data_IF_431515313979
#
_entry.id   IF_431515313979
#
_cell.length_a   1.000
_cell.length_b   1.000
_cell.length_c   1.000
_cell.angle_alpha   90.00
_cell.angle_beta   90.00
_cell.angle_gamma   90.00
#
_symmetry.space_group_name_H-M   'P 1'
#
loop_
_entity.id
_entity.type
_entity.pdbx_description
1 polymer ?
#
# COMPACT_ATOMS: atom_id res chain seq x y z
N UNK A 1 23.07 29.86 -28.32
CA UNK A 1 23.95 28.91 -27.98
C UNK A 1 25.55 29.06 -27.96
N UNK A 2 25.69 29.55 -27.02
CA UNK A 2 27.19 29.88 -26.37
C UNK A 2 27.26 29.26 -25.02
N UNK A 3 28.56 28.72 -24.50
CA UNK A 3 28.69 29.10 -22.95
C UNK A 3 29.42 30.40 -22.59
N UNK A 4 28.87 30.68 -21.65
CA UNK A 4 29.59 32.31 -20.83
C UNK A 4 31.15 31.95 -20.42
N UNK A 5 31.65 31.06 -20.35
CA UNK A 5 33.25 30.44 -20.38
C UNK A 5 33.59 29.97 -21.77
N UNK A 6 34.84 30.32 -22.05
CA UNK A 6 35.58 29.59 -23.60
C UNK A 6 35.79 28.22 -23.61
N UNK A 7 34.99 27.06 -24.43
CA UNK A 7 35.35 26.18 -24.79
C UNK A 7 36.50 25.64 -24.47
N UNK A 8 37.56 25.01 -23.67
CA UNK A 8 38.67 24.66 -24.07
C UNK A 8 38.89 23.11 -23.76
N UNK A 9 39.82 22.65 -24.36
CA UNK A 9 40.18 21.05 -24.49
C UNK A 9 40.23 20.23 -23.16
N UNK A 10 40.95 20.92 -22.14
CA UNK A 10 41.12 20.93 -20.72
C UNK A 10 39.39 20.85 -19.89
N UNK A 11 38.60 21.94 -20.12
CA UNK A 11 37.38 22.02 -20.10
C UNK A 11 36.75 20.81 -20.09
N UNK A 12 36.54 20.68 -21.85
CA UNK A 12 36.15 19.06 -22.20
C UNK A 12 36.68 17.87 -21.59
N UNK A 13 38.02 17.52 -21.30
CA UNK A 13 38.73 16.73 -20.41
C UNK A 13 38.47 16.70 -19.22
N UNK A 14 38.05 17.76 -17.93
CA UNK A 14 37.87 17.94 -16.78
C UNK A 14 36.74 17.35 -17.03
N UNK A 15 35.27 17.70 -17.66
CA UNK A 15 34.21 17.75 -17.95
C UNK A 15 33.78 15.77 -18.05
N UNK A 16 34.24 15.10 -18.93
CA UNK A 16 34.31 13.70 -19.54
C UNK A 16 35.35 12.90 -17.94
N UNK A 17 36.08 13.58 -17.67
CA UNK A 17 36.94 12.66 -16.08
C UNK A 17 36.11 12.79 -14.04
N UNK A 18 35.30 13.80 -14.33
CA UNK A 18 34.39 14.12 -13.34
C UNK A 18 32.50 13.58 -13.63
N UNK A 19 32.71 13.32 -14.87
CA UNK A 19 31.31 12.28 -15.45
C UNK A 19 31.60 10.64 -14.98
N UNK A 20 32.76 10.57 -15.18
CA UNK A 20 33.22 9.05 -15.41
C UNK A 20 33.85 9.10 -13.49
N UNK A 21 33.70 9.64 -12.75
CA UNK A 21 34.54 9.60 -11.59
C UNK A 21 32.94 9.05 -10.89
N UNK A 22 32.07 9.75 -10.98
CA UNK A 22 30.53 9.65 -10.43
C UNK A 22 29.75 8.15 -11.03
N UNK A 23 30.84 7.75 -11.60
CA UNK A 23 29.80 6.51 -12.66
C UNK A 23 30.62 5.16 -12.33
N UNK A 24 32.13 4.92 -12.78
CA UNK A 24 32.76 4.04 -12.59
C UNK A 24 34.38 4.34 -11.47
N UNK A 25 34.89 3.15 -11.37
CA UNK A 25 36.37 3.29 -10.57
C UNK A 25 37.23 4.31 -10.72
N UNK A 26 38.11 4.40 -9.81
CA UNK A 26 38.97 5.38 -9.63
C UNK A 26 40.32 4.58 -10.97
N UNK A 27 40.33 3.76 -10.96
CA UNK A 27 41.25 2.75 -11.82
C UNK A 27 40.64 2.81 -13.43
N UNK A 28 39.05 2.68 -13.82
CA UNK A 28 38.83 3.09 -14.82
C UNK A 28 38.85 4.55 -15.39
N UNK A 29 38.90 5.29 -14.41
CA UNK A 29 39.00 7.25 -14.92
C UNK A 29 40.33 7.30 -15.28
N UNK A 30 41.17 6.54 -14.49
CA UNK A 30 42.59 6.78 -14.34
C UNK A 30 43.30 5.92 -16.03
N UNK A 31 42.71 5.38 -16.56
CA UNK A 31 42.82 4.66 -17.47
C UNK A 31 42.10 5.45 -18.86
N UNK A 32 40.92 6.08 -18.39
CA UNK A 32 40.36 6.55 -19.46
C UNK A 32 41.33 8.03 -19.56
N UNK A 33 41.54 8.85 -18.78
CA UNK A 33 42.63 9.51 -18.66
C UNK A 33 43.98 10.00 -19.10
N UNK A 34 44.14 8.61 -19.47
CA UNK A 34 45.77 8.12 -19.23
C UNK A 34 46.78 8.64 -18.12
N UNK A 35 45.90 8.25 -17.35
CA UNK A 35 47.02 9.17 -15.64
C UNK A 35 47.12 7.67 -15.26
N UNK A 36 48.87 7.91 -14.43
CA UNK A 36 49.19 6.78 -13.85
C UNK A 36 48.87 6.67 -11.95
N UNK A 37 48.29 7.58 -12.03
CA UNK A 37 47.69 8.19 -10.78
C UNK A 37 46.75 8.76 -10.64
N UNK A 38 45.63 8.79 -9.52
CA UNK A 38 44.48 9.67 -8.89
C UNK A 38 44.81 11.06 -8.74
N UNK A 39 45.83 10.60 -8.31
CA UNK A 39 46.39 12.12 -7.54
C UNK A 39 46.39 13.64 -9.12
N UNK A 40 46.98 13.11 -9.78
CA UNK A 40 46.50 13.85 -11.37
C UNK A 40 45.10 14.07 -11.26
N UNK A 41 44.53 13.55 -11.14
CA UNK A 41 43.20 13.95 -11.35
C UNK A 41 42.51 14.80 -10.59
N UNK A 42 42.96 14.74 -9.16
CA UNK A 42 42.43 15.33 -7.97
C UNK A 42 42.86 16.25 -7.88
N UNK A 43 44.04 16.96 -8.18
CA UNK A 43 44.94 18.13 -8.36
C UNK A 43 44.70 19.07 -9.52
N UNK A 44 43.74 18.53 -10.54
CA UNK A 44 43.46 19.38 -12.01
C UNK A 44 42.43 19.49 -12.43
N UNK A 45 41.25 17.96 -12.25
CA UNK A 45 40.60 17.99 -12.95
C UNK A 45 39.60 17.49 -12.58
N UNK A 46 39.35 17.32 -10.76
CA UNK A 46 38.47 16.72 -9.80
C UNK A 46 37.78 18.23 -9.56
N UNK A 47 36.32 18.11 -9.60
CA UNK A 47 35.70 19.43 -9.54
C UNK A 47 35.56 20.06 -7.81
N UNK A 48 35.74 21.48 -7.79
CA UNK A 48 36.29 21.97 -6.53
C UNK A 48 34.61 22.46 -6.12
N UNK A 49 33.72 22.35 -6.78
CA UNK A 49 32.18 22.49 -6.38
C UNK A 49 31.44 20.99 -5.22
N UNK A 50 31.77 21.50 -4.60
CA UNK A 50 31.17 19.80 -3.74
C UNK A 50 29.65 20.37 -4.00
N UNK A 51 29.19 19.09 -5.05
CA UNK A 51 27.73 19.26 -5.10
C UNK A 51 26.82 18.37 -3.93
N UNK A 52 27.67 18.48 -2.74
CA UNK A 52 27.20 17.45 -1.48
C UNK A 52 26.39 18.48 -0.83
N UNK A 53 24.99 18.41 -0.41
CA UNK A 53 24.77 19.16 0.83
C UNK A 53 25.38 19.10 1.82
N UNK A 54 26.68 19.38 2.74
CA UNK A 54 27.12 18.91 3.48
C UNK A 54 26.14 19.75 4.73
N UNK A 55 25.85 21.01 4.62
CA UNK A 55 25.43 21.65 5.89
C UNK A 55 24.39 20.89 6.24
N UNK A 56 23.25 20.36 5.46
CA UNK A 56 22.04 18.95 5.53
C UNK A 56 22.42 17.98 6.68
N UNK A 57 23.51 17.52 5.72
CA UNK A 57 23.63 16.29 6.33
C UNK A 57 24.34 16.44 7.78
N UNK A 58 25.62 17.26 7.88
CA UNK A 58 25.77 17.97 9.16
C UNK A 58 24.62 18.31 10.65
N UNK A 59 23.66 18.79 9.70
CA UNK A 59 22.49 18.77 10.45
C UNK A 59 21.34 17.52 10.64
N UNK A 60 21.52 16.47 10.25
CA UNK A 60 20.47 15.52 10.06
C UNK A 60 19.65 16.19 9.36
N UNK A 61 19.66 16.56 8.48
CA UNK A 61 18.11 17.08 7.71
C UNK A 61 18.33 16.64 6.35
N UNK A 62 17.41 15.86 5.46
CA UNK A 62 17.27 15.44 4.28
C UNK A 62 17.97 16.70 3.15
N UNK A 63 18.83 15.90 1.97
CA UNK A 63 19.46 16.87 1.22
C UNK A 63 18.32 17.22 0.40
N UNK A 64 18.74 18.22 -0.25
CA UNK A 64 17.48 19.23 -1.75
C UNK A 64 17.23 17.97 -2.60
N UNK A 65 18.56 16.84 -3.01
CA UNK A 65 18.43 16.30 -3.91
C UNK A 65 17.00 14.91 -3.79
N UNK A 66 17.16 15.06 -2.17
CA UNK A 66 16.44 14.16 -1.47
C UNK A 66 14.67 14.78 -1.23
N UNK A 67 14.91 15.85 -0.97
CA UNK A 67 13.85 17.01 -0.99
C UNK A 67 12.51 16.83 -2.12
N UNK A 68 13.72 16.63 -3.36
CA UNK A 68 13.49 17.18 -4.66
C UNK A 68 12.86 15.38 -5.35
N UNK A 69 13.63 14.72 -4.99
CA UNK A 69 13.03 13.20 -5.05
C UNK A 69 11.50 12.69 -4.37
N UNK A 70 11.74 13.43 -3.08
CA UNK A 70 10.03 13.44 -2.39
C UNK A 70 8.85 13.87 -3.26
N UNK A 71 9.07 15.67 -3.61
CA UNK A 71 8.55 16.64 -4.44
C UNK A 71 8.05 15.84 -5.75
N UNK A 72 8.90 15.37 -6.10
CA UNK A 72 8.60 14.82 -7.59
C UNK A 72 8.01 13.37 -7.51
N UNK A 73 7.74 12.58 -6.67
CA UNK A 73 7.60 11.24 -6.14
C UNK A 73 6.07 11.54 -6.55
N UNK A 74 5.92 10.61 -8.04
CA UNK A 74 4.51 10.28 -8.41
C UNK A 74 2.88 10.46 -7.87
N UNK A 75 3.64 10.26 -6.36
CA UNK A 75 2.37 9.73 -5.06
C UNK A 75 1.89 11.22 -4.41
N UNK A 76 3.15 12.48 -4.73
CA UNK A 76 3.06 14.00 -3.96
C UNK A 76 1.78 14.06 -5.03
N UNK A 77 2.02 14.49 -6.12
CA UNK A 77 0.99 14.85 -7.42
C UNK A 77 -0.42 14.34 -7.68
N UNK A 78 -0.86 12.91 -6.84
CA UNK A 78 -1.73 12.46 -6.98
C UNK A 78 -3.42 13.41 -6.28
N UNK A 79 -4.24 13.69 -6.93
CA UNK A 79 -5.21 13.99 -6.32
C UNK A 79 -5.95 12.96 -6.09
N UNK A 80 -6.60 12.33 -5.21
CA UNK A 80 -7.27 11.30 -4.24
C UNK A 80 -8.56 11.46 -4.93
N UNK A 81 -8.93 12.87 -5.21
CA UNK A 81 -10.32 12.51 -5.87
C UNK A 81 -10.33 12.36 -7.30
N UNK A 82 -9.48 11.92 -7.80
CA UNK A 82 -9.22 11.78 -9.29
C UNK A 82 -9.58 10.14 -9.68
N UNK A 83 -9.24 9.50 -8.76
CA UNK A 83 -9.05 8.03 -9.30
C UNK A 83 -10.68 7.10 -8.02
N UNK A 84 -11.53 7.72 -8.74
CA UNK A 84 -12.72 7.30 -7.97
C UNK A 84 -13.20 5.58 -9.02
N UNK A 85 -13.44 5.07 -8.05
CA UNK A 85 -14.15 3.41 -8.32
C UNK A 85 -15.44 3.70 -9.40
N UNK A 86 -15.84 3.38 -10.71
CA UNK A 86 -17.12 3.46 -11.52
C UNK A 86 -18.15 2.76 -10.17
N UNK A 87 -19.31 4.05 -10.70
CA UNK A 87 -20.06 3.08 -9.50
C UNK A 87 -21.22 2.00 -10.32
N UNK A 88 -21.22 1.38 -9.16
CA UNK A 88 -22.58 -0.45 -9.77
C UNK A 88 -23.41 -0.55 -10.67
N UNK A 89 -23.76 1.17 -11.39
CA UNK A 89 -24.80 0.98 -12.23
C UNK A 89 -24.08 1.38 -14.03
N UNK A 90 -23.30 2.25 -13.29
CA UNK A 90 -22.50 2.19 -14.40
C UNK A 90 -21.36 0.47 -15.12
N UNK A 91 -21.38 -0.24 -14.42
CA UNK A 91 -20.65 -1.27 -14.01
C UNK A 91 -21.82 -2.18 -15.14
N UNK A 92 -23.04 -2.00 -14.27
CA UNK A 92 -23.90 -2.59 -15.13
C UNK A 92 -24.46 -2.38 -16.36
N UNK A 93 -24.03 -1.08 -16.78
CA UNK A 93 -23.96 -0.91 -18.46
C UNK A 93 -23.43 -1.19 -18.95
N UNK A 94 -22.16 -1.21 -18.56
CA UNK A 94 -21.20 -1.89 -19.61
C UNK A 94 -21.25 -3.37 -19.59
N UNK A 95 -21.68 -4.00 -19.26
CA UNK A 95 -22.11 -5.09 -19.00
C UNK A 95 -23.30 -5.19 -20.29
N UNK A 96 -24.39 -4.55 -20.30
CA UNK A 96 -25.52 -4.14 -21.35
C UNK A 96 -25.22 -3.93 -22.43
N UNK A 97 -23.55 -3.65 -22.81
CA UNK A 97 -22.87 -3.23 -24.03
C UNK A 97 -23.32 -4.46 -25.31
N UNK A 98 -23.86 -4.26 -26.15
CA UNK A 98 -24.26 -5.20 -27.48
C UNK A 98 -22.62 -6.01 -27.65
N UNK A 99 -21.69 -5.42 -27.64
CA UNK A 99 -20.35 -6.25 -27.55
C UNK A 99 -20.14 -7.54 -26.88
N UNK A 100 -20.15 -6.76 -25.56
CA UNK A 100 -20.23 -7.48 -23.99
C UNK A 100 -21.17 -8.50 -24.13
N UNK A 101 -22.34 -7.94 -24.57
CA UNK A 101 -23.53 -9.34 -24.16
C UNK A 101 -23.56 -10.30 -25.10
N UNK A 102 -22.88 -10.05 -26.24
CA UNK A 102 -22.90 -10.21 -27.48
C UNK A 102 -21.60 -12.02 -26.63
N UNK A 103 -20.49 -11.18 -26.48
CA UNK A 103 -19.66 -12.31 -25.74
C UNK A 103 -20.10 -13.21 -24.92
N UNK A 104 -20.80 -12.57 -23.90
CA UNK A 104 -21.47 -13.29 -22.60
C UNK A 104 -22.56 -14.06 -23.06
N UNK A 105 -23.14 -14.37 -24.02
CA UNK A 105 -24.40 -14.77 -24.66
C UNK A 105 -23.80 -16.29 -25.26
N UNK A 106 -22.37 -15.82 -25.98
CA UNK A 106 -21.49 -16.67 -26.51
C UNK A 106 -20.41 -17.83 -25.71
N UNK A 107 -20.12 -17.29 -24.37
CA UNK A 107 -19.61 -18.21 -23.69
C UNK A 107 -20.94 -19.03 -22.84
N UNK A 108 -21.89 -18.59 -22.96
CA UNK A 108 -23.40 -19.03 -22.23
C UNK A 108 -23.64 -20.15 -22.91
N UNK A 109 -23.28 -20.09 -24.04
CA UNK A 109 -23.87 -21.26 -25.45
C UNK A 109 -22.56 -22.31 -25.12
N UNK A 110 -21.74 -21.82 -25.63
CA UNK A 110 -20.28 -22.78 -25.72
C UNK A 110 -20.23 -23.65 -23.82
N UNK A 111 -20.81 -22.76 -23.07
CA UNK A 111 -20.25 -23.12 -21.67
C UNK A 111 -21.87 -24.68 -21.71
N UNK A 112 -22.98 -24.29 -22.33
CA UNK A 112 -24.15 -25.58 -22.14
C UNK A 112 -23.47 -26.72 -23.15
N UNK A 113 -23.18 -26.49 -24.21
CA UNK A 113 -22.76 -27.30 -25.31
C UNK A 113 -21.74 -28.42 -24.45
N UNK A 114 -21.05 -27.77 -23.72
CA UNK A 114 -19.52 -28.88 -22.81
C UNK A 114 -20.54 -29.67 -21.82
N UNK A 115 -21.34 -29.03 -20.87
CA UNK A 115 -22.35 -29.56 -19.90
C UNK A 115 -22.88 -30.57 -20.73
N UNK A 116 -23.35 -30.19 -22.02
CA UNK A 116 -24.21 -31.38 -22.51
C UNK A 116 -23.79 -32.21 -22.86
N UNK A 117 -22.03 -32.09 -23.36
CA UNK A 117 -21.48 -33.41 -23.77
C UNK A 117 -20.99 -34.38 -22.41
N UNK A 118 -20.46 -33.27 -21.71
CA UNK A 118 -19.28 -33.74 -20.43
C UNK A 118 -19.87 -33.94 -18.99
N UNK A 119 -21.29 -33.75 -19.20
CA UNK A 119 -21.58 -33.52 -17.78
C UNK A 119 -21.70 -31.72 -16.90
N UNK A 120 -20.05 -31.68 -17.16
CA UNK A 120 -19.41 -30.38 -16.55
C UNK A 120 -18.60 -29.46 -17.73
N UNK A 121 -18.48 -28.32 -17.14
CA UNK A 121 -17.50 -27.11 -18.18
C UNK A 121 -15.93 -27.93 -17.92
N UNK A 122 -15.81 -28.50 -16.31
CA UNK A 122 -14.19 -29.13 -15.96
C UNK A 122 -14.56 -30.15 -16.57
N UNK A 123 -15.29 -31.14 -16.75
CA UNK A 123 -15.16 -32.14 -17.06
C UNK A 123 -14.41 -32.38 -18.49
N UNK A 124 -14.32 -31.14 -19.46
CA UNK A 124 -13.80 -31.72 -21.03
C UNK A 124 -12.39 -31.54 -20.90
N UNK A 125 -11.63 -32.38 -21.56
CA UNK A 125 -9.96 -32.71 -21.67
C UNK A 125 -9.72 -31.24 -22.61
N UNK A 126 -8.37 -30.57 -22.10
CA UNK A 126 -7.89 -29.40 -22.65
C UNK A 126 -7.61 -29.55 -24.54
N UNK A 127 -7.44 -30.73 -24.51
CA UNK A 127 -7.20 -30.79 -26.04
C UNK A 127 -8.61 -30.96 -27.15
N UNK A 128 -10.18 -30.60 -26.14
CA UNK A 128 -10.83 -30.56 -26.88
C UNK A 128 -11.14 -28.99 -27.79
N UNK A 129 -11.98 -28.96 -28.76
CA UNK A 129 -11.95 -27.51 -29.68
C UNK A 129 -12.71 -26.76 -29.16
N UNK A 130 -13.97 -27.75 -28.56
CA UNK A 130 -14.99 -26.80 -27.70
C UNK A 130 -14.74 -25.98 -26.02
N UNK A 131 -13.36 -26.72 -25.75
CA UNK A 131 -13.06 -26.18 -24.71
C UNK A 131 -11.96 -24.92 -24.70
N UNK A 132 -11.29 -25.22 -25.76
CA UNK A 132 -10.65 -23.99 -26.05
C UNK A 132 -10.92 -22.69 -26.61
N UNK A 133 -12.55 -23.09 -27.50
CA UNK A 133 -13.05 -22.06 -27.65
C UNK A 133 -13.64 -21.32 -26.59
N UNK A 134 -14.40 -22.28 -25.72
CA UNK A 134 -15.28 -21.61 -24.41
C UNK A 134 -13.85 -20.27 -23.53
N UNK A 135 -12.92 -21.01 -23.81
CA UNK A 135 -11.59 -20.64 -23.12
C UNK A 135 -11.47 -19.22 -23.45
N UNK A 136 -11.30 -19.57 -24.83
CA UNK A 136 -11.28 -17.84 -25.94
C UNK A 136 -11.85 -17.46 -25.59
N UNK A 137 -13.32 -17.64 -26.02
CA UNK A 137 -14.93 -16.21 -25.54
C UNK A 137 -14.41 -15.65 -24.01
N UNK A 138 -14.16 -16.87 -23.30
CA UNK A 138 -14.39 -15.82 -21.85
C UNK A 138 -12.81 -15.33 -21.80
N UNK A 139 -12.00 -15.30 -22.14
CA UNK A 139 -10.80 -14.26 -22.48
C UNK A 139 -11.12 -12.90 -23.18
N UNK A 140 -12.14 -12.89 -24.36
CA UNK A 140 -12.25 -12.02 -25.26
C UNK A 140 -13.51 -11.09 -24.15
N UNK A 141 -14.63 -12.15 -23.99
CA UNK A 141 -15.39 -11.34 -22.65
C UNK A 141 -14.71 -10.33 -21.70
N UNK A 142 -13.74 -11.01 -20.77
CA UNK A 142 -12.58 -10.12 -19.83
C UNK A 142 -12.23 -9.10 -20.11
N UNK A 143 -11.45 -9.22 -21.63
CA UNK A 143 -10.87 -8.08 -22.12
C UNK A 143 -11.79 -7.07 -22.55
N UNK A 144 -13.13 -7.19 -23.04
CA UNK A 144 -13.58 -6.31 -23.78
C UNK A 144 -14.57 -5.85 -22.69
N UNK A 145 -14.64 -6.53 -21.67
CA UNK A 145 -15.61 -6.01 -20.35
C UNK A 145 -14.16 -4.87 -19.83
N UNK A 146 -12.98 -5.14 -19.41
CA UNK A 146 -11.95 -4.36 -19.47
C UNK A 146 -11.73 -2.97 -20.13
N UNK A 147 -11.77 -3.03 -21.44
CA UNK A 147 -11.28 -2.25 -21.98
C UNK A 147 -12.28 -1.27 -22.19
N UNK A 148 -13.98 -1.59 -21.97
CA UNK A 148 -14.93 -0.06 -21.65
C UNK A 148 -14.85 -0.07 -20.33
N UNK A 149 -14.28 -0.44 -18.94
CA UNK A 149 -14.12 -0.01 -17.98
C UNK A 149 -12.25 1.31 -18.13
N UNK A 150 -12.02 0.94 -18.29
CA UNK A 150 -10.63 1.21 -18.89
C UNK A 150 -10.85 2.97 -19.52
N UNK A 151 -11.51 2.78 -20.84
CA UNK A 151 -12.32 3.48 -21.60
C UNK A 151 -12.41 5.05 -20.30
N UNK A 152 -13.92 4.56 -19.80
CA UNK A 152 -14.84 4.79 -18.96
C UNK A 152 -13.76 5.94 -17.64
N UNK A 153 -12.98 5.05 -17.19
CA UNK A 153 -11.90 5.59 -15.93
C UNK A 153 -10.96 6.65 -16.50
N UNK A 154 -10.45 6.39 -17.73
CA UNK A 154 -9.83 7.98 -18.67
C UNK A 154 -11.17 8.82 -18.19
N UNK A 155 -11.95 8.44 -19.05
CA UNK A 155 -12.89 9.86 -19.20
C UNK A 155 -13.04 10.34 -18.51
N UNK A 156 -13.66 9.61 -17.14
CA UNK A 156 -13.55 10.50 -16.14
C UNK A 156 -12.33 11.00 -15.50
N UNK A 157 -11.17 10.78 -15.46
CA UNK A 157 -10.25 11.38 -14.87
C UNK A 157 -10.44 12.21 -15.61
N UNK A 158 -10.43 12.82 -17.14
CA UNK A 158 -9.89 13.98 -17.89
C UNK A 158 -11.10 14.96 -17.49
N UNK A 159 -12.58 14.51 -17.43
CA UNK A 159 -13.29 15.14 -17.70
C UNK A 159 -13.65 15.67 -15.86
N UNK A 160 -12.97 14.98 -15.20
CA UNK A 160 -12.73 15.70 -13.84
C UNK A 160 -11.43 17.11 -14.30
N UNK A 161 -10.38 16.36 -14.10
CA UNK A 161 -9.55 17.88 -14.33
C UNK A 161 -9.66 19.20 -15.32
N UNK A 162 -10.62 18.66 -15.87
CA UNK A 162 -11.39 19.52 -17.39
C UNK A 162 -12.72 20.49 -16.37
N UNK A 163 -12.73 19.77 -15.31
CA UNK A 163 -14.27 20.64 -14.59
C UNK A 163 -13.52 20.92 -13.36
N UNK A 164 -12.40 20.61 -12.44
CA UNK A 164 -11.81 20.76 -11.25
C UNK A 164 -11.49 22.16 -10.77
N UNK A 165 -11.12 22.93 -11.57
CA UNK A 165 -10.53 24.23 -11.49
C UNK A 165 -12.26 25.12 -11.58
N UNK A 166 -13.01 24.81 -12.66
CA UNK A 166 -14.55 25.44 -12.79
C UNK A 166 -15.30 24.95 -11.51
N UNK A 167 -15.11 24.03 -10.86
CA UNK A 167 -15.75 23.71 -9.50
C UNK A 167 -15.32 24.12 -8.09
N UNK A 168 -13.98 24.61 -8.25
CA UNK A 168 -13.05 25.07 -7.18
C UNK A 168 -13.47 26.87 -7.55
N UNK A 169 -13.43 27.17 -8.50
CA UNK A 169 -13.48 28.89 -8.96
C UNK A 169 -15.04 29.18 -8.18
N UNK A 170 -16.43 27.84 -8.82
CA UNK A 170 -17.93 28.11 -8.57
C UNK A 170 -18.01 28.07 -6.61
N UNK A 171 -17.02 26.82 -5.74
CA UNK A 171 -17.00 26.57 -4.78
C UNK A 171 -16.51 28.31 -3.69
N UNK A 172 -15.64 29.15 -4.32
CA UNK A 172 -14.90 30.10 -3.83
C UNK A 172 -15.59 31.10 -4.65
N UNK A 173 -16.92 31.40 -5.18
CA UNK A 173 -17.70 32.25 -5.40
C UNK A 173 -18.68 32.08 -4.74
N UNK A 174 -19.24 30.99 -4.49
CA UNK A 174 -19.85 30.37 -3.57
C UNK A 174 -20.05 30.75 -2.08
N UNK A 175 -18.74 30.51 -1.57
CA UNK A 175 -18.31 30.75 -0.19
C UNK A 175 -18.73 32.28 0.17
N UNK A 176 -19.42 32.46 -0.21
CA UNK A 176 -20.19 33.94 0.10
C UNK A 176 -21.67 33.94 -0.06
N UNK A 177 -22.17 32.70 0.19
CA UNK A 177 -23.59 32.09 0.13
C UNK A 177 -23.53 30.98 0.99
N UNK A 178 -23.49 30.81 2.52
CA UNK A 178 -23.66 29.42 3.21
C UNK A 178 -24.57 28.38 2.71
N UNK A 179 -24.66 27.90 1.70
CA UNK A 179 -25.46 26.82 1.46
C UNK A 179 -24.42 25.24 1.66
N UNK A 180 -25.27 24.69 1.74
CA UNK A 180 -25.25 23.19 2.74
C UNK A 180 -24.46 22.30 2.14
N UNK A 181 -24.06 22.93 0.76
CA UNK A 181 -23.12 21.72 0.11
C UNK A 181 -22.21 21.22 0.31
N UNK A 182 -22.18 20.03 1.13
CA UNK A 182 -20.97 19.29 1.69
C UNK A 182 -19.69 19.60 0.80
N UNK A 183 -18.78 20.11 1.13
CA UNK A 183 -16.92 19.83 1.08
C UNK A 183 -16.66 18.64 0.35
N UNK A 184 -16.62 18.50 -1.04
CA UNK A 184 -16.27 16.89 -1.33
C UNK A 184 -15.10 16.38 -0.19
N UNK A 185 -15.98 15.40 0.29
CA UNK A 185 -15.00 14.60 1.23
C UNK A 185 -13.96 14.23 0.86
N UNK A 186 -12.64 15.28 1.08
CA UNK A 186 -10.94 14.81 0.90
C UNK A 186 -11.30 13.37 2.02
N UNK A 187 -10.85 12.45 1.26
CA UNK A 187 -10.41 10.94 1.42
C UNK A 187 -9.85 11.39 2.51
N UNK A 188 -10.01 11.72 3.87
CA UNK A 188 -9.01 11.36 4.91
C UNK A 188 -8.65 10.16 4.72
N UNK A 189 -7.03 10.15 3.83
CA UNK A 189 -5.86 9.22 4.13
C UNK A 189 -6.71 8.56 5.54
N UNK A 190 -7.13 7.35 5.75
CA UNK A 190 -7.16 6.91 6.72
C UNK A 190 -5.86 6.28 7.11
N UNK A 191 -4.97 6.89 7.63
CA UNK A 191 -3.66 5.91 7.94
C UNK A 191 -4.28 5.25 9.53
N UNK A 192 -4.32 4.00 8.46
CA UNK A 192 -4.90 2.70 9.51
C UNK A 192 -4.06 2.25 11.07
N UNK A 193 -2.49 3.44 10.63
CA UNK A 193 -2.01 3.03 11.93
C UNK A 193 -2.01 4.34 13.14
N UNK A 194 -3.20 4.38 14.42
CA UNK A 194 -3.24 5.60 14.91
C UNK A 194 -1.99 6.06 15.94
N UNK A 195 -0.18 5.61 15.29
CA UNK A 195 0.77 6.14 15.78
C UNK A 195 1.22 7.07 14.31
N UNK A 196 0.83 7.29 13.29
CA UNK A 196 0.89 7.78 12.35
C UNK A 196 -0.22 9.22 12.12
N UNK A 197 -1.05 8.31 12.82
CA UNK A 197 -2.54 9.98 12.90
C UNK A 197 -2.15 10.50 13.80
N UNK A 198 -1.72 10.08 14.70
CA UNK A 198 -0.73 10.88 15.93
C UNK A 198 0.05 12.11 15.24
N UNK A 199 1.35 11.27 14.61
CA UNK A 199 2.50 12.40 13.88
C UNK A 199 1.99 13.43 12.68
N UNK A 200 0.47 13.13 12.46
CA UNK A 200 0.18 13.50 11.06
C UNK A 200 -0.72 15.02 12.05
N UNK A 201 -1.30 14.45 13.37
CA UNK A 201 -1.88 15.60 13.77
C UNK A 201 -1.15 16.63 14.40
N UNK A 202 -0.19 15.64 15.01
CA UNK A 202 1.03 16.70 15.67
C UNK A 202 1.84 17.40 14.48
N UNK A 203 2.12 17.73 13.29
CA UNK A 203 2.90 18.11 12.33
C UNK A 203 1.79 19.39 12.07
N UNK A 204 0.46 19.13 11.46
CA UNK A 204 -0.47 19.99 10.92
C UNK A 204 -0.63 21.26 12.17
N UNK A 205 -0.47 20.76 13.28
CA UNK A 205 -0.64 22.11 14.04
C UNK A 205 0.73 22.78 13.97
N UNK A 206 0.56 23.86 13.64
CA UNK A 206 1.84 24.64 13.43
C UNK A 206 2.95 24.98 14.21
N UNK A 207 2.88 24.55 15.74
CA UNK A 207 3.48 25.83 16.60
C UNK A 207 4.67 24.48 17.60
N UNK A 208 5.66 24.44 16.57
CA UNK A 208 6.65 24.08 17.06
C UNK A 208 7.84 25.16 18.10
N UNK A 209 7.06 26.18 18.73
CA UNK A 209 7.70 27.14 18.99
C UNK A 209 6.94 27.76 20.34
N UNK A 210 6.07 27.52 21.12
CA UNK A 210 5.23 27.55 22.30
C UNK A 210 5.52 26.48 23.22
N UNK A 211 5.54 26.69 24.27
CA UNK A 211 5.51 26.10 25.35
C UNK A 211 4.52 24.32 25.32
N UNK A 212 3.44 24.18 24.84
CA UNK A 212 2.75 23.20 24.54
C UNK A 212 3.79 22.24 23.48
N UNK A 213 4.55 23.03 22.98
CA UNK A 213 5.26 22.44 21.97
C UNK A 213 6.22 21.24 22.87
N UNK A 214 6.49 21.23 24.10
CA UNK A 214 7.13 20.25 24.85
C UNK A 214 6.72 18.70 25.00
N UNK A 215 5.32 18.86 25.58
CA UNK A 215 4.33 17.44 25.27
C UNK A 215 3.96 17.21 24.37
N UNK A 216 3.85 18.26 23.13
CA UNK A 216 3.26 17.82 21.84
C UNK A 216 4.83 16.76 21.30
N UNK A 217 5.78 17.14 21.87
CA UNK A 217 6.90 16.73 21.21
C UNK A 217 7.31 15.51 21.35
N UNK A 218 7.18 15.14 22.77
CA UNK A 218 7.19 14.04 23.38
C UNK A 218 6.36 12.65 23.21
N UNK A 219 5.12 13.31 22.70
CA UNK A 219 4.04 12.52 22.43
C UNK A 219 4.00 12.14 20.47
N UNK A 220 4.68 13.14 20.06
CA UNK A 220 5.50 12.99 18.73
C UNK A 220 6.94 12.05 19.17
N UNK A 221 7.65 11.97 19.79
CA UNK A 221 9.09 11.11 20.14
C UNK A 221 7.96 9.59 20.39
N UNK A 222 7.43 9.80 21.55
CA UNK A 222 6.46 8.44 21.74
C UNK A 222 5.69 7.65 20.93
N UNK A 223 5.04 8.33 19.64
CA UNK A 223 4.42 7.95 18.41
C UNK A 223 5.74 7.34 17.46
N UNK A 224 6.72 8.20 17.34
CA UNK A 224 7.50 7.34 16.59
C UNK A 224 8.38 6.56 17.10
N UNK A 225 8.57 6.34 18.27
CA UNK A 225 9.36 4.84 19.04
C UNK A 225 8.29 4.32 18.47
N UNK A 226 6.80 4.18 18.93
CA UNK A 226 5.77 3.06 19.03
C UNK A 226 6.10 2.68 17.41
N UNK A 227 5.87 3.76 16.59
CA UNK A 227 5.54 3.68 14.97
C UNK A 227 6.80 2.36 14.73
N UNK A 228 7.92 2.50 15.04
CA UNK A 228 9.36 1.43 14.52
C UNK A 228 9.46 0.46 15.06
N UNK A 229 8.14 0.55 16.45
CA UNK A 229 7.92 -0.99 17.17
C UNK A 229 6.79 -2.14 16.03
N UNK A 230 6.17 -0.74 14.89
CA UNK A 230 5.13 -1.53 14.30
C UNK A 230 5.65 -2.33 12.91
N UNK A 231 4.70 -3.56 12.02
CA UNK A 231 4.74 -3.77 11.30
C UNK A 231 3.33 -3.42 10.15
N UNK A 232 4.01 -2.75 8.80
CA UNK A 232 2.82 -2.64 7.98
C UNK A 232 2.88 -3.63 6.55
N UNK A 233 1.84 -4.32 7.23
CA UNK A 233 1.75 -5.10 5.53
C UNK A 233 0.96 -4.19 4.67
N UNK A 234 1.88 -4.48 3.32
CA UNK A 234 1.32 -3.70 2.21
C UNK A 234 -0.21 -3.72 2.52
N UNK A 235 -0.38 -2.42 2.20
CA UNK A 235 -2.03 -2.17 2.00
C UNK A 235 -2.70 -3.09 0.79
N UNK A 236 -3.17 -4.25 1.51
CA UNK A 236 -3.66 -4.99 0.64
C UNK A 236 -5.97 -4.57 0.20
N UNK A 237 -5.27 -3.90 -0.48
CA UNK A 237 -7.06 -2.85 -0.78
C UNK A 237 -8.04 -3.07 -0.08
N UNK A 238 -7.59 -3.16 1.48
CA UNK A 238 -8.78 -2.83 1.88
C UNK A 238 -9.95 -2.01 1.36
N UNK A 239 -11.73 -2.83 1.00
CA UNK A 239 -12.63 -2.28 0.51
C UNK A 239 -12.20 -1.15 1.25
N UNK A 240 -12.64 0.44 0.31
CA UNK A 240 -13.45 1.53 0.73
C UNK A 240 -14.35 1.19 1.76
N UNK A 241 -14.14 1.21 2.92
CA UNK A 241 -15.55 0.98 3.70
C UNK A 241 -15.98 2.39 3.29
N UNK A 242 -17.41 3.12 2.64
CA UNK A 242 -18.00 4.13 2.86
C UNK A 242 -18.71 4.02 4.27
N UNK A 243 -17.81 5.15 4.92
CA UNK A 243 -18.88 4.77 6.24
C UNK A 243 -20.28 5.91 5.64
N UNK A 244 -21.32 5.45 5.66
CA UNK A 244 -22.33 5.96 5.60
C UNK A 244 -22.36 7.15 6.78
N UNK A 245 -22.49 8.02 6.72
CA UNK A 245 -22.55 9.76 7.28
C UNK A 245 -24.23 9.06 8.25
N UNK A 246 -24.48 8.86 9.80
CA UNK A 246 -24.83 8.59 10.71
C UNK A 246 -26.39 8.90 10.87
N UNK A 247 -27.45 8.27 10.98
CA UNK A 247 -28.35 8.27 12.24
C UNK A 247 -28.09 7.76 13.65
N UNK A 248 -27.54 8.15 14.01
CA UNK A 248 -27.74 7.99 15.53
C UNK A 248 -27.34 8.97 16.25
N UNK A 249 -28.39 9.50 17.11
CA UNK A 249 -28.23 10.43 17.95
C UNK A 249 -28.05 10.17 19.08
N UNK A 250 -27.18 10.86 20.46
CA UNK A 250 -26.68 9.98 21.29
C UNK A 250 -27.63 10.95 22.16
N UNK A 251 -28.43 10.29 22.85
CA UNK A 251 -28.89 10.69 24.30
C UNK A 251 -28.38 10.59 25.21
N UNK A 252 -27.92 11.30 25.99
CA UNK A 252 -26.71 11.74 26.78
C UNK A 252 -27.75 11.69 28.13
N UNK A 253 -27.65 10.82 29.23
CA UNK A 253 -27.88 11.37 30.28
C UNK A 253 -26.86 11.02 31.42
N UNK A 254 -26.39 12.00 31.83
CA UNK A 254 -25.13 12.09 32.66
C UNK A 254 -25.56 10.86 34.07
N UNK A 255 -24.24 10.16 34.29
CA UNK A 255 -24.01 10.13 35.74
C UNK A 255 -22.24 9.52 35.98
N UNK A 256 -21.23 10.33 36.47
CA UNK A 256 -20.52 9.79 37.33
C UNK A 256 -18.95 8.92 36.64
N UNK A 257 -17.89 9.91 36.94
CA UNK A 257 -16.57 10.11 37.64
C UNK A 257 -15.82 8.82 37.15
N UNK A 258 -14.67 8.77 37.17
CA UNK A 258 -13.30 8.18 37.32
C UNK A 258 -13.39 6.69 36.76
N UNK A 259 -12.52 6.81 35.58
CA UNK A 259 -11.89 5.50 34.87
C UNK A 259 -11.44 5.52 33.86
N UNK A 260 -9.87 5.45 33.71
CA UNK A 260 -9.31 5.50 32.97
C UNK A 260 -9.41 4.31 32.04
N UNK A 261 -9.51 3.58 30.93
CA UNK A 261 -10.32 2.89 30.62
C UNK A 261 -8.13 2.36 30.07
N UNK A 262 -7.38 2.13 30.88
CA UNK A 262 -6.62 0.88 30.17
C UNK A 262 -7.21 -0.44 30.00
N UNK A 263 -7.26 -1.37 29.26
CA UNK A 263 -6.83 -3.01 29.14
C UNK A 263 -8.04 -3.66 28.46
N UNK A 264 -7.90 -3.80 27.20
CA UNK A 264 -8.15 -5.39 26.13
C UNK A 264 -9.66 -6.11 26.02
N UNK A 265 -10.52 -5.22 24.69
CA UNK A 265 -10.82 -5.58 24.43
C UNK A 265 -10.44 -7.17 22.90
N UNK A 266 -9.44 -7.46 23.33
CA UNK A 266 -8.86 -8.57 22.40
C UNK A 266 -9.50 -9.72 22.63
N UNK A 267 -10.49 -10.10 21.70
CA UNK A 267 -11.02 -11.66 21.35
C UNK A 267 -9.86 -12.48 21.65
N UNK A 268 -9.87 -13.11 23.12
CA UNK A 268 -8.79 -14.05 23.61
C UNK A 268 -9.45 -15.54 23.21
N UNK A 269 -10.38 -15.69 22.30
CA UNK A 269 -10.90 -16.84 21.80
C UNK A 269 -10.97 -16.40 20.26
N UNK A 270 -10.43 -17.72 19.71
CA UNK A 270 -9.96 -17.42 17.73
C UNK A 270 -11.25 -17.39 17.30
N UNK A 271 -11.61 -16.83 16.22
CA UNK A 271 -12.56 -16.72 15.42
C UNK A 271 -12.56 -17.83 14.25
N UNK A 272 -13.41 -18.95 13.67
CA UNK A 272 -12.72 -19.37 12.12
C UNK A 272 -12.58 -18.71 11.46
N UNK A 273 -11.13 -19.22 10.76
CA UNK A 273 -10.73 -18.68 9.61
C UNK A 273 -9.62 -17.19 10.23
N UNK A 274 -9.44 -17.29 11.18
CA UNK A 274 -8.66 -16.09 11.89
C UNK A 274 -6.96 -17.26 12.09
N UNK A 275 -5.78 -16.25 11.69
CA UNK A 275 -4.33 -16.76 11.78
C UNK A 275 -3.74 -16.58 13.14
N UNK A 276 -3.40 -17.46 13.72
CA UNK A 276 -2.98 -18.19 14.64
C UNK A 276 -1.54 -16.68 15.20
N UNK A 277 -0.56 -16.84 13.66
CA UNK A 277 0.28 -16.07 13.82
C UNK A 277 -0.05 -14.34 14.05
N UNK A 278 -0.90 -14.25 13.35
CA UNK A 278 -1.41 -12.68 13.05
C UNK A 278 -1.54 -11.91 14.18
N UNK A 279 -2.75 -13.06 15.18
CA UNK A 279 -3.26 -12.66 16.22
C UNK A 279 -2.36 -12.42 17.78
N UNK A 280 -1.31 -13.13 17.30
CA UNK A 280 0.02 -13.27 18.46
C UNK A 280 0.92 -12.22 18.05
N UNK A 281 1.06 -11.17 17.26
CA UNK A 281 2.33 -10.23 16.35
C UNK A 281 1.45 -9.07 17.16
N UNK A 282 2.04 -8.37 18.10
CA UNK A 282 2.15 -7.46 18.69
C UNK A 282 2.55 -6.50 17.80
N UNK A 283 3.25 -6.07 16.62
CA UNK A 283 3.87 -5.37 15.80
C UNK A 283 2.77 -4.95 14.86
N UNK A 284 1.28 -5.67 14.57
CA UNK A 284 0.33 -5.83 13.61
C UNK A 284 -0.59 -4.63 14.79
N UNK A 285 -1.22 -3.77 13.89
CA UNK A 285 -2.72 -3.62 14.72
C UNK A 285 -3.46 -4.42 14.83
N UNK A 286 -5.17 -3.96 15.74
CA UNK A 286 -5.81 -4.90 16.34
C UNK A 286 -6.41 -5.43 15.13
N UNK A 287 -7.07 -4.13 14.18
CA UNK A 287 -7.63 -4.77 13.17
C UNK A 287 -6.86 -6.01 12.24
N UNK A 288 -5.69 -5.88 11.84
CA UNK A 288 -4.92 -7.09 11.30
C UNK A 288 -4.58 -8.06 12.19
N UNK A 289 -4.50 -7.90 13.64
CA UNK A 289 -4.40 -9.39 14.26
C UNK A 289 -5.69 -9.59 14.25
N UNK A 290 -6.86 -9.40 14.31
CA UNK A 290 -8.05 -10.14 14.32
C UNK A 290 -8.50 -10.66 13.02
N UNK A 291 -8.11 -10.11 12.10
CA UNK A 291 -8.68 -10.35 10.41
C UNK A 291 -8.92 -11.58 10.41
N UNK A 292 -10.25 -11.41 10.08
CA UNK A 292 -10.67 -13.45 9.42
C UNK A 292 -10.79 -12.97 8.09
N UNK A 293 -10.82 -14.34 7.42
CA UNK A 293 -10.68 -14.93 6.27
C UNK A 293 -11.97 -14.74 5.48
N UNK A 294 -12.06 -14.95 4.37
CA UNK A 294 -13.18 -15.35 3.78
C UNK A 294 -13.40 -16.37 3.84
N UNK A 295 -12.57 -17.36 3.26
CA UNK A 295 -12.51 -18.75 2.78
C UNK A 295 -11.07 -19.23 3.72
N UNK A 296 -11.60 -20.77 3.85
CA UNK A 296 -10.03 -21.64 4.77
C UNK A 296 -8.96 -21.93 3.32
N UNK A 297 -9.24 -21.97 2.17
CA UNK A 297 -8.20 -21.61 1.42
C UNK A 297 -7.34 -19.99 1.56
N UNK A 298 -7.37 -19.37 1.78
CA UNK A 298 -7.01 -18.10 1.76
C UNK A 298 -6.55 -17.79 3.08
N UNK A 299 -7.15 -18.24 4.08
CA UNK A 299 -6.23 -18.98 5.48
C UNK A 299 -4.85 -19.44 5.32
N UNK A 300 -5.12 -20.73 4.79
CA UNK A 300 -4.14 -21.79 4.50
C UNK A 300 -2.87 -21.38 3.65
N UNK A 301 -3.42 -20.82 2.80
CA UNK A 301 -2.18 -19.57 1.56
C UNK A 301 -1.31 -18.13 2.41
N UNK A 302 -2.17 -17.97 3.53
CA UNK A 302 -1.78 -16.92 4.21
C UNK A 302 -0.50 -17.31 5.37
N UNK A 303 -1.21 -17.97 6.33
CA UNK A 303 -0.14 -19.42 6.98
C UNK A 303 0.97 -20.04 6.77
N UNK A 304 0.74 -20.77 5.40
CA UNK A 304 2.09 -21.31 5.03
C UNK A 304 2.99 -20.29 4.38
N UNK A 305 3.01 -18.74 4.97
CA UNK A 305 3.90 -18.09 4.83
C UNK A 305 4.86 -17.94 6.30
N UNK A 306 3.79 -18.29 7.24
CA UNK A 306 4.35 -18.17 8.33
C UNK A 306 5.14 -19.44 8.93
N UNK A 307 4.83 -20.66 8.64
CA UNK A 307 4.52 -21.73 8.82
C UNK A 307 6.40 -22.34 7.73
N UNK A 308 6.43 -21.48 6.94
CA UNK A 308 7.28 -21.79 5.84
C UNK A 308 8.89 -21.01 6.15
N UNK A 309 8.31 -19.70 7.31
CA UNK A 309 10.12 -19.28 8.01
C UNK A 309 10.18 -19.38 9.67
N UNK A 310 9.43 -20.37 9.54
CA UNK A 310 9.85 -21.41 11.26
C UNK A 310 10.87 -22.06 10.53
N UNK A 311 12.04 -22.68 11.49
CA UNK A 311 13.16 -23.60 10.79
C UNK A 311 12.85 -24.97 11.27
N UNK A 312 12.98 -25.94 10.94
CA UNK A 312 12.65 -27.13 11.11
C UNK A 312 13.52 -27.69 12.66
N UNK A 313 14.58 -27.13 12.77
CA UNK A 313 15.63 -27.53 13.56
C UNK A 313 15.24 -26.64 15.28
N UNK A 314 13.93 -26.19 15.19
CA UNK A 314 13.93 -25.44 16.34
C UNK A 314 12.95 -25.75 17.37
N UNK A 315 12.48 -25.68 19.04
CA UNK A 315 11.45 -25.75 19.19
C UNK A 315 10.55 -25.07 18.49
N UNK A 316 8.74 -24.80 18.20
CA UNK A 316 7.83 -24.04 17.65
C UNK A 316 7.43 -23.94 18.91
N UNK A 317 7.23 -22.47 19.34
CA UNK A 317 5.85 -22.10 20.45
C UNK A 317 4.29 -21.58 19.38
N UNK A 318 3.66 -22.10 20.31
CA UNK A 318 1.95 -21.91 20.01
C UNK A 318 2.42 -20.01 19.70
N UNK A 319 1.97 -19.08 18.92
CA UNK A 319 2.04 -18.19 18.34
C UNK A 319 0.80 -17.38 19.43
N UNK A 320 -0.10 -18.21 19.55
CA UNK A 320 -1.73 -17.55 20.26
C UNK A 320 -1.21 -16.47 21.38
N UNK A 321 -1.50 -15.22 21.93
CA UNK A 321 -1.42 -14.76 23.19
C UNK A 321 -1.38 -15.61 24.56
N UNK A 322 -1.97 -16.43 24.59
CA UNK A 322 -2.47 -17.64 25.87
C UNK A 322 -1.34 -18.00 26.36
N UNK A 323 -1.28 -18.57 24.91
CA UNK A 323 -0.26 -20.33 24.87
C UNK A 323 0.81 -19.63 24.78
N UNK A 324 1.21 -18.43 24.24
CA UNK A 324 2.61 -17.91 24.76
C UNK A 324 3.06 -17.55 26.74
N UNK A 325 2.11 -17.49 26.89
CA UNK A 325 1.90 -16.68 28.13
C UNK A 325 2.33 -18.08 29.09
N UNK A 326 1.81 -19.25 28.95
CA UNK A 326 2.11 -20.32 29.21
C UNK A 326 2.85 -21.12 28.73
N UNK A 327 4.11 -20.59 27.75
CA UNK A 327 5.15 -20.84 27.73
C UNK A 327 4.36 -22.27 26.32
N UNK A 328 3.96 -22.47 25.84
CA UNK A 328 3.29 -24.07 25.59
C UNK A 328 4.32 -24.13 23.87
N UNK A 329 5.77 -25.19 24.60
CA UNK A 329 6.54 -25.29 23.59
C UNK A 329 6.01 -26.72 22.79
N UNK A 330 6.39 -26.84 21.74
CA UNK A 330 5.53 -27.89 20.51
C UNK A 330 7.04 -28.18 20.00
N UNK A 331 7.04 -29.78 19.69
CA UNK A 331 8.29 -30.66 18.95
C UNK A 331 8.41 -30.33 17.73
N UNK A 332 7.56 -29.72 16.92
CA UNK A 332 7.38 -29.92 15.06
C UNK A 332 6.28 -28.48 14.94
N UNK A 333 6.34 -28.38 13.47
CA UNK A 333 5.35 -27.87 12.81
C UNK A 333 3.58 -28.87 13.02
N UNK A 334 4.10 -30.50 12.91
CA UNK A 334 2.79 -30.40 12.85
C UNK A 334 2.03 -30.86 14.52
N UNK A 335 3.11 -30.61 14.79
CA UNK A 335 1.96 -30.57 16.91
C UNK A 335 1.69 -29.16 16.45
N UNK A 336 1.98 -28.32 16.03
CA UNK A 336 1.70 -26.70 15.96
C UNK A 336 0.32 -26.46 15.40
N UNK A 337 -0.01 -27.70 13.80
CA UNK A 337 -1.09 -27.61 13.10
C UNK A 337 -2.20 -28.61 14.17
N UNK A 338 -1.80 -29.24 14.92
CA UNK A 338 -2.60 -30.07 16.18
C UNK A 338 -3.19 -29.31 16.67
N UNK A 339 -2.27 -28.69 17.72
CA UNK A 339 -2.39 -27.02 18.94
C UNK A 339 -3.58 -26.70 18.47
N UNK A 340 -3.29 -25.83 17.33
CA UNK A 340 -3.96 -24.98 16.60
C UNK A 340 -5.29 -25.29 16.25
N UNK A 341 -5.30 -26.55 15.88
CA UNK A 341 -6.85 -27.26 15.47
C UNK A 341 -7.93 -27.54 17.01
N UNK A 342 -6.97 -28.23 17.81
CA UNK A 342 -7.48 -29.01 19.08
C UNK A 342 -7.95 -27.80 20.00
N UNK A 343 -6.95 -26.66 20.43
CA UNK A 343 -6.93 -25.74 21.49
C UNK A 343 -8.39 -24.53 21.08
N UNK A 344 -7.91 -24.47 19.91
CA UNK A 344 -7.98 -22.82 19.03
C UNK A 344 -9.39 -23.19 17.94
N UNK A 345 -9.39 -24.64 17.47
CA UNK A 345 -10.17 -24.46 16.12
C UNK A 345 -10.25 -24.46 15.04
N UNK A 346 -8.37 -23.62 14.41
CA UNK A 346 -8.56 -23.16 13.67
C UNK A 346 -6.89 -24.21 12.93
N UNK A 347 -7.69 -24.42 11.45
CA UNK A 347 -6.73 -25.57 10.66
C UNK A 347 -5.98 -24.74 9.86
N UNK A 348 -4.73 -24.77 10.10
CA UNK A 348 -3.48 -24.25 9.84
C UNK A 348 -3.41 -24.63 8.27
N UNK A 349 -3.12 -25.93 7.86
CA UNK A 349 -3.19 -26.80 6.35
C UNK A 349 -3.95 -27.98 6.44
N UNK A 350 -4.17 -28.27 5.23
CA UNK A 350 -4.33 -29.46 5.20
C UNK A 350 -3.17 -30.40 5.30
N UNK A 351 -3.65 -31.54 5.47
CA UNK A 351 -2.15 -32.80 4.87
C UNK A 351 -2.01 -32.54 3.69
#
# INVERSE_FOLDING_TARGET
MGYREPVTWYWLRRLVLNAVDGAGSEEVRNQVAGHLDSRTYRNNYQDQHISLDVASLVRGRPTEDTLMQKLNHAAADIDPDCNIPLAPETLQQIASLPDVAALEAECCRLAQALRDRYGAVSGAPSSDSLATQHTQAQRQYRARKQYHRSRLLIRQRRDFFAQKDTELIKMQLSSGELTDSTPPKQKVCNLSIPERATLVTLANVGHLSSPTSRADRLSAVQAMANLCRRVELPQCRRGQETIPARDMTPNISSSNHDKVPHTDQFPLQCLPFQCLFCLGDERLILADRTHSFNRQQALWKHARKHLDAIDEREKVFCPHPKCRKLDVALHDIQHLKNHGLREHGIRLQCR
#
